data_IF_421619031805
#
_entry.id   IF_421619031805
#
_cell.length_a   1.000
_cell.length_b   1.000
_cell.length_c   1.000
_cell.angle_alpha   90.00
_cell.angle_beta   90.00
_cell.angle_gamma   90.00
#
_symmetry.space_group_name_H-M   'P 1'
#
loop_
_entity.id
_entity.type
_entity.pdbx_description
1 polymer ?
#
# COMPACT_ATOMS: atom_id res chain seq x y z
N UNK A 1 -5.41 13.16 -10.36
CA UNK A 1 -4.32 12.23 -9.65
C UNK A 1 -4.89 10.73 -9.98
N UNK A 2 -3.82 10.09 -11.19
CA UNK A 2 -3.89 8.33 -11.45
C UNK A 2 -3.09 7.45 -10.36
N UNK A 3 -3.67 6.83 -10.11
CA UNK A 3 -2.75 5.66 -9.47
C UNK A 3 -2.69 4.38 -10.56
N UNK A 4 -1.29 3.84 -10.17
CA UNK A 4 -1.14 2.32 -10.70
C UNK A 4 -1.27 1.20 -10.01
N UNK A 5 -2.35 0.49 -9.84
CA UNK A 5 -2.25 -0.34 -8.62
C UNK A 5 -2.09 -2.13 -9.10
N UNK A 6 -0.79 -2.58 -8.44
CA UNK A 6 -0.10 -3.70 -8.97
C UNK A 6 -0.79 -5.22 -8.09
N UNK A 7 -1.41 -6.02 -8.62
CA UNK A 7 -1.33 -7.23 -7.60
C UNK A 7 -0.23 -7.81 -7.24
N UNK A 8 -0.33 -8.38 -5.72
CA UNK A 8 0.96 -9.08 -4.97
C UNK A 8 0.39 -10.33 -5.05
N UNK A 9 0.80 -11.79 -5.89
CA UNK A 9 0.63 -12.86 -5.42
C UNK A 9 1.49 -13.59 -4.90
N UNK A 10 0.68 -14.63 -4.11
CA UNK A 10 1.60 -15.44 -3.31
C UNK A 10 2.28 -16.89 -4.26
N UNK A 11 2.74 -17.73 -3.76
CA UNK A 11 3.54 -18.29 -4.19
C UNK A 11 2.44 -19.55 -5.19
N UNK A 12 1.17 -19.67 -4.71
CA UNK A 12 0.44 -20.34 -4.94
C UNK A 12 -0.45 -19.63 -6.37
N UNK A 13 0.20 -18.44 -6.57
CA UNK A 13 -1.02 -17.24 -7.23
C UNK A 13 -2.27 -16.75 -6.63
N UNK A 14 -2.66 -16.78 -5.38
CA UNK A 14 -3.63 -16.45 -4.97
C UNK A 14 -3.18 -14.77 -4.53
N UNK A 15 -4.25 -13.93 -4.71
CA UNK A 15 -4.11 -12.72 -3.97
C UNK A 15 -3.80 -12.27 -2.52
N UNK A 16 -2.42 -11.88 -2.40
CA UNK A 16 -1.74 -11.32 -0.97
C UNK A 16 -1.85 -9.86 -0.82
N UNK A 17 -2.07 -9.11 -1.38
CA UNK A 17 -2.09 -7.89 -1.34
C UNK A 17 -1.75 -6.87 -3.15
N UNK A 18 -1.60 -5.32 -2.54
CA UNK A 18 -1.66 -4.92 -3.68
C UNK A 18 -0.27 -3.58 -3.60
N UNK A 19 0.53 -2.82 -4.65
CA UNK A 19 1.29 -2.11 -4.53
C UNK A 19 0.86 -1.17 -4.85
N UNK A 20 0.49 -0.07 -4.51
CA UNK A 20 -0.17 1.16 -5.14
C UNK A 20 0.92 2.53 -5.44
N UNK A 21 0.78 2.70 -6.65
CA UNK A 21 1.77 3.91 -7.15
C UNK A 21 0.80 5.17 -7.36
N UNK A 22 1.19 5.88 -6.70
CA UNK A 22 0.22 7.49 -7.59
C UNK A 22 1.46 8.19 -8.97
N UNK A 23 0.49 8.21 -9.39
CA UNK A 23 1.30 9.48 -10.85
C UNK A 23 1.07 10.59 -10.34
N UNK A 24 2.69 10.97 -10.36
CA UNK A 24 2.72 12.89 -10.28
C UNK A 24 3.19 13.10 -11.53
N UNK A 25 2.74 14.22 -11.95
CA UNK A 25 3.17 14.79 -13.32
C UNK A 25 3.73 15.96 -13.19
N UNK A 26 4.54 16.75 -12.09
CA UNK A 26 4.95 17.53 -11.34
C UNK A 26 5.44 17.45 -10.29
N UNK A 27 6.48 18.46 -9.98
CA UNK A 27 7.35 18.43 -8.41
C UNK A 27 6.21 19.02 -7.30
N UNK A 28 6.03 17.72 -6.65
CA UNK A 28 5.27 18.02 -5.45
C UNK A 28 6.44 18.28 -3.71
N UNK A 29 5.10 18.92 -3.00
CA UNK A 29 6.14 18.95 -1.74
C UNK A 29 6.34 17.81 -0.76
N UNK A 30 6.71 17.93 0.39
CA UNK A 30 6.62 17.14 1.47
C UNK A 30 5.33 16.70 2.03
N UNK A 31 4.56 17.85 1.87
CA UNK A 31 3.29 17.95 2.59
C UNK A 31 2.10 17.49 1.79
N UNK A 32 2.25 17.75 0.36
CA UNK A 32 1.35 16.94 -1.00
C UNK A 32 1.67 15.48 -0.41
N UNK A 33 3.12 15.20 -0.63
CA UNK A 33 3.14 14.17 -0.67
C UNK A 33 3.02 12.99 0.45
N UNK A 34 2.89 13.62 1.90
CA UNK A 34 1.82 13.17 3.23
C UNK A 34 0.41 13.12 2.73
N UNK A 35 -0.05 14.18 2.13
CA UNK A 35 -1.63 13.78 1.81
C UNK A 35 -1.84 12.83 0.78
N UNK A 36 -1.09 12.46 -0.10
CA UNK A 36 -1.16 11.15 -1.38
C UNK A 36 -1.43 10.43 -0.99
N UNK A 37 -0.26 10.21 0.56
CA UNK A 37 -0.03 8.75 1.02
C UNK A 37 -1.12 8.38 1.75
N UNK A 38 -1.81 9.56 2.46
CA UNK A 38 -3.26 9.41 3.21
C UNK A 38 -4.45 9.02 1.91
N UNK A 39 -4.21 9.50 1.11
CA UNK A 39 -5.01 9.52 0.25
C UNK A 39 -5.74 7.73 -0.36
N UNK A 40 -3.94 7.28 -0.17
CA UNK A 40 -3.61 6.04 -1.09
C UNK A 40 -4.10 4.93 0.03
N UNK A 41 -4.04 5.23 1.17
CA UNK A 41 -3.99 4.51 2.40
C UNK A 41 -5.65 4.00 2.32
N UNK A 42 -6.52 5.53 2.12
CA UNK A 42 -7.76 5.20 2.38
C UNK A 42 -8.80 4.92 1.13
N UNK A 43 -8.23 5.14 0.14
CA UNK A 43 -8.15 4.09 -1.22
C UNK A 43 -7.89 2.67 -0.99
N UNK A 44 -6.89 1.88 -0.43
CA UNK A 44 -6.99 0.75 -0.02
C UNK A 44 -8.09 0.32 0.84
N UNK A 45 -8.27 1.10 1.80
CA UNK A 45 -9.79 0.17 3.02
C UNK A 45 -10.57 0.59 2.54
N UNK A 46 -11.44 1.71 1.61
CA UNK A 46 -12.46 1.89 1.31
C UNK A 46 -12.58 1.06 -0.30
N UNK A 47 -11.85 0.82 -1.06
CA UNK A 47 -11.83 0.73 -2.41
C UNK A 47 -11.76 -1.29 -2.42
N UNK A 48 -10.26 -1.53 -2.41
CA UNK A 48 -9.55 -2.62 -2.48
C UNK A 48 -9.86 -3.55 -1.84
N UNK A 49 -9.06 -3.58 -0.24
CA UNK A 49 -10.01 -4.64 0.43
C UNK A 49 -11.05 -3.93 1.97
N UNK A 50 -12.00 -3.48 1.65
CA UNK A 50 -13.09 -3.58 2.74
C UNK A 50 -13.06 -4.13 3.78
N UNK A 51 -13.06 -3.61 4.99
CA UNK A 51 -13.33 -4.58 6.00
C UNK A 51 -11.87 -5.59 6.52
N UNK A 52 -11.30 -5.55 5.73
CA UNK A 52 -10.21 -6.18 6.06
C UNK A 52 -9.20 -5.52 7.20
N UNK A 53 -8.39 -6.40 7.79
CA UNK A 53 -6.95 -5.93 8.58
C UNK A 53 -5.76 -5.89 7.56
N UNK A 54 -5.19 -4.86 7.86
CA UNK A 54 -4.29 -4.39 6.09
C UNK A 54 -2.60 -4.49 6.94
N UNK A 55 -1.72 -4.37 6.60
CA UNK A 55 0.18 -4.11 7.09
C UNK A 55 -0.02 -3.10 5.55
N UNK A 56 0.13 -2.10 5.82
CA UNK A 56 0.99 -0.99 4.96
C UNK A 56 2.31 -0.67 5.30
N UNK A 57 3.15 -0.36 4.18
CA UNK A 57 4.34 -0.14 4.01
C UNK A 57 4.50 1.03 3.13
N UNK A 58 4.65 2.13 3.72
CA UNK A 58 4.81 3.40 2.25
C UNK A 58 6.02 3.12 2.39
N UNK A 59 6.37 3.60 0.92
CA UNK A 59 7.59 4.26 0.49
C UNK A 59 7.83 5.22 -0.06
N UNK A 60 8.27 6.09 0.07
CA UNK A 60 8.24 7.88 -0.07
C UNK A 60 9.18 8.38 -0.82
N UNK A 61 9.52 8.29 -1.97
CA UNK A 61 11.02 8.91 -3.01
C UNK A 61 10.19 10.62 -2.92
N UNK A 62 11.58 11.10 -3.87
CA UNK A 62 11.62 12.69 -4.04
C UNK A 62 10.44 12.87 -5.27
N UNK A 63 10.09 12.02 -5.74
CA UNK A 63 9.25 12.05 -7.36
C UNK A 63 7.87 11.19 -7.04
N UNK A 64 8.11 10.49 -6.37
CA UNK A 64 6.84 9.89 -6.25
C UNK A 64 6.27 8.98 -4.85
N UNK A 65 5.03 9.29 -4.44
CA UNK A 65 4.69 7.95 -2.42
C UNK A 65 4.13 6.88 -3.36
N UNK A 66 4.87 5.85 -3.32
CA UNK A 66 3.97 4.27 -3.13
C UNK A 66 3.86 3.96 -1.79
N UNK A 67 2.47 3.21 -1.73
CA UNK A 67 2.48 2.29 -0.42
C UNK A 67 2.27 0.56 -0.92
N UNK A 68 2.40 -0.31 -0.78
CA UNK A 68 2.75 -1.68 -0.46
C UNK A 68 1.48 -2.29 1.00
N UNK A 69 0.84 -2.89 0.03
CA UNK A 69 -0.47 -3.52 0.94
C UNK A 69 -0.94 -4.89 0.79
N UNK A 70 -0.36 -5.38 2.40
CA UNK A 70 -0.60 -6.69 2.53
C UNK A 70 -1.72 -6.80 3.53
N UNK A 71 -2.65 -7.85 2.32
CA UNK A 71 -3.97 -7.91 3.35
C UNK A 71 -3.89 -8.69 4.38
N UNK A 72 -5.20 -9.39 4.81
CA UNK A 72 -5.46 -10.28 5.86
C UNK A 72 -4.45 -10.68 7.04
N UNK A 73 -3.98 -9.35 7.52
CA UNK A 73 -2.60 -9.86 8.83
C UNK A 73 -3.37 -11.08 9.52
N UNK A 74 -4.36 -11.39 9.96
CA UNK A 74 -4.64 -12.09 11.15
C UNK A 74 -4.30 -13.90 10.35
N UNK A 75 -4.23 -13.94 9.02
CA UNK A 75 -3.76 -15.31 8.54
C UNK A 75 -2.57 -14.67 8.03
N UNK A 76 -1.56 -14.17 8.48
CA UNK A 76 -0.34 -14.20 8.29
C UNK A 76 0.75 -15.01 8.95
N UNK A 77 1.51 -16.07 8.94
CA UNK A 77 2.47 -16.85 10.29
C UNK A 77 3.20 -16.03 11.41
N UNK A 78 2.86 -15.60 12.10
CA UNK A 78 3.54 -14.88 13.09
C UNK A 78 4.80 -15.67 13.70
N UNK A 79 5.96 -14.99 13.87
CA UNK A 79 7.07 -15.50 14.57
C UNK A 79 7.91 -14.71 15.36
N UNK A 80 7.34 -15.34 16.55
CA UNK A 80 8.22 -14.62 17.70
C UNK A 80 9.73 -14.83 17.94
N UNK A 81 10.44 -13.43 17.72
CA UNK A 81 12.16 -14.14 17.67
C UNK A 81 12.34 -12.95 19.00
N UNK A 82 13.50 -13.94 19.83
CA UNK A 82 14.00 -13.15 21.14
C UNK A 82 15.46 -12.50 20.53
N UNK A 83 15.63 -11.50 20.73
CA UNK A 83 17.04 -10.64 20.08
C UNK A 83 17.72 -11.01 21.41
#
# INVERSE_FOLDING_TARGET
MNATVRTIVDQNGKDSGSIIHADISRPTTALQKAQIEVDLIDYAFSTLYPREGLSIYSNIHSDTPSITVIRDINKLSQRTVVI
#
